data_IF_712400327203
#
_entry.id   IF_712400327203
#
_cell.length_a   1.000
_cell.length_b   1.000
_cell.length_c   1.000
_cell.angle_alpha   90.00
_cell.angle_beta   90.00
_cell.angle_gamma   90.00
#
_symmetry.space_group_name_H-M   'P 1'
#
loop_
_entity.id
_entity.type
_entity.pdbx_description
1 polymer ?
#
# COMPACT_ATOMS: atom_id res chain seq x y z
N UNK A 1 -8.34 -3.05 -13.05
CA UNK A 1 -7.16 -4.15 -12.68
C UNK A 1 -7.64 -4.75 -11.50
N UNK A 2 -8.60 -5.86 -11.14
CA UNK A 2 -8.36 -6.30 -9.86
C UNK A 2 -7.38 -6.79 -9.39
N UNK A 3 -6.57 -5.92 -8.38
CA UNK A 3 -5.45 -6.38 -7.49
C UNK A 3 -6.25 -7.81 -6.34
N UNK A 4 -5.20 -9.15 -6.87
CA UNK A 4 -6.17 -10.04 -5.52
C UNK A 4 -5.34 -9.79 -4.26
N UNK A 5 -6.07 -10.35 -3.13
CA UNK A 5 -5.20 -10.22 -2.08
C UNK A 5 -3.77 -10.85 -1.63
N UNK A 6 -3.16 -11.71 -2.26
CA UNK A 6 -1.82 -12.07 -2.62
C UNK A 6 -0.77 -10.91 -3.12
N UNK A 7 -1.33 -10.57 -4.15
CA UNK A 7 -0.76 -9.24 -5.02
C UNK A 7 -0.54 -7.97 -3.82
N UNK A 8 -1.70 -7.70 -3.40
CA UNK A 8 -2.11 -6.47 -2.48
C UNK A 8 -0.79 -6.80 -1.42
N UNK A 9 -0.80 -7.99 -0.59
CA UNK A 9 0.09 -8.34 0.10
C UNK A 9 1.52 -8.09 -0.41
N UNK A 10 2.12 -8.54 -1.92
CA UNK A 10 3.27 -8.41 -2.39
C UNK A 10 3.80 -6.93 -2.40
N UNK A 11 2.26 -5.94 -3.04
CA UNK A 11 2.82 -4.95 -3.33
C UNK A 11 3.43 -3.93 -1.46
N UNK A 12 2.10 -4.39 -0.53
CA UNK A 12 2.65 -3.95 0.78
C UNK A 12 3.98 -4.14 1.29
N UNK A 13 4.33 -5.32 0.90
CA UNK A 13 5.72 -5.96 1.38
C UNK A 13 6.82 -5.19 0.50
N UNK A 14 6.47 -4.87 -0.51
CA UNK A 14 7.55 -4.20 -1.63
C UNK A 14 7.92 -2.67 -1.30
N UNK A 15 6.77 -1.91 -0.51
CA UNK A 15 6.39 -0.55 -0.70
C UNK A 15 6.76 -0.32 0.92
N UNK A 16 6.20 -0.86 1.58
CA UNK A 16 5.84 -0.65 3.25
C UNK A 16 6.69 -1.32 3.91
N UNK A 17 6.16 -2.98 4.24
CA UNK A 17 7.47 -3.26 5.40
C UNK A 17 7.36 -4.88 4.72
N UNK A 18 8.58 -5.03 4.51
CA UNK A 18 9.15 -6.43 3.79
C UNK A 18 9.33 -7.34 4.49
N UNK A 19 8.98 -7.03 6.02
CA UNK A 19 8.84 -8.35 7.62
C UNK A 19 7.27 -8.89 7.53
N UNK A 20 6.37 -7.80 7.09
CA UNK A 20 4.74 -8.19 7.45
C UNK A 20 4.54 -9.56 6.70
N UNK A 21 4.49 -10.24 7.90
CA UNK A 21 3.95 -11.62 7.22
C UNK A 21 2.38 -12.01 7.48
N UNK A 22 1.93 -13.26 7.21
CA UNK A 22 0.59 -13.78 7.65
C UNK A 22 -0.27 -13.83 8.57
N UNK A 23 1.13 -13.34 9.81
CA UNK A 23 0.42 -13.37 11.41
C UNK A 23 -0.31 -12.46 11.61
N UNK A 24 0.00 -11.37 11.20
CA UNK A 24 -1.18 -9.99 11.01
C UNK A 24 -2.74 -10.34 11.23
N UNK A 25 -2.89 -11.73 10.75
CA UNK A 25 -4.46 -11.58 10.86
C UNK A 25 -4.91 -11.57 9.31
N UNK A 26 -5.98 -12.51 9.00
CA UNK A 26 -6.81 -12.40 7.80
C UNK A 26 -7.71 -10.73 7.80
N UNK A 27 -8.49 -10.58 8.99
CA UNK A 27 -9.42 -8.75 8.59
C UNK A 27 -8.17 -8.34 8.70
N UNK A 28 -6.73 -8.07 8.73
CA UNK A 28 -6.26 -6.85 8.80
C UNK A 28 -5.77 -6.77 7.48
N UNK A 29 -5.34 -8.29 7.00
CA UNK A 29 -4.73 -7.86 5.74
C UNK A 29 -5.70 -7.89 4.51
N UNK A 30 -7.25 -7.97 4.77
CA UNK A 30 -8.23 -7.70 3.80
C UNK A 30 -8.26 -6.06 4.10
N UNK A 31 -8.49 -5.61 5.25
CA UNK A 31 -8.43 -3.80 5.10
C UNK A 31 -7.17 -3.11 4.51
N UNK A 32 -5.97 -3.73 4.63
CA UNK A 32 -4.84 -3.37 3.79
C UNK A 32 -5.07 -3.53 2.41
N UNK A 33 -5.06 -4.63 1.84
CA UNK A 33 -5.89 -4.63 0.48
C UNK A 33 -6.96 -4.08 -0.14
N UNK A 34 -7.56 -3.79 0.46
CA UNK A 34 -8.81 -2.71 0.07
C UNK A 34 -8.35 -1.11 0.24
N UNK A 35 -7.20 -1.28 1.31
CA UNK A 35 -6.52 0.27 0.84
C UNK A 35 -5.58 0.39 -0.02
N UNK A 36 -4.63 -0.62 -0.23
CA UNK A 36 -4.16 -0.91 -1.53
C UNK A 36 -4.30 -0.92 -2.83
N UNK A 37 -5.56 -1.37 -2.96
CA UNK A 37 -6.73 -1.21 -3.91
C UNK A 37 -7.15 0.15 -4.48
N UNK A 38 -7.44 1.00 -3.67
CA UNK A 38 -7.70 2.00 -3.59
C UNK A 38 -6.90 3.71 -3.53
N UNK A 39 -5.69 2.86 -3.15
CA UNK A 39 -4.24 3.97 -3.05
C UNK A 39 -3.99 3.71 -4.85
N UNK A 40 -3.96 2.19 -5.65
CA UNK A 40 -3.27 2.33 -7.10
C UNK A 40 -5.02 2.47 -7.59
N UNK A 41 -5.71 2.84 -7.24
CA UNK A 41 -6.88 2.97 -8.48
C UNK A 41 -6.96 4.57 -8.52
N UNK A 42 -6.32 5.46 -7.47
CA UNK A 42 -6.94 6.67 -7.12
C UNK A 42 -6.41 8.04 -7.85
N UNK A 43 -7.37 8.96 -8.26
CA UNK A 43 -7.19 10.23 -9.33
C UNK A 43 -5.47 10.34 -9.24
N UNK A 44 -5.29 10.90 -8.81
CA UNK A 44 -3.89 11.68 -8.04
C UNK A 44 -2.97 10.72 -6.64
N UNK A 45 -1.68 11.33 -6.85
CA UNK A 45 -1.02 11.04 -5.95
C UNK A 45 -1.82 11.73 -4.39
N UNK A 46 -2.25 12.93 -4.68
CA UNK A 46 -3.07 13.53 -2.63
C UNK A 46 -3.93 12.69 -2.80
N UNK A 47 -4.70 12.74 -3.52
CA UNK A 47 -5.69 11.46 -3.12
C UNK A 47 -5.64 10.16 -2.58
N UNK A 48 -4.28 9.73 -3.18
CA UNK A 48 -3.73 8.06 -2.50
C UNK A 48 -3.20 8.71 -1.14
N UNK A 49 -2.52 9.50 -0.89
CA UNK A 49 -1.37 10.14 0.50
C UNK A 49 -2.76 10.22 1.23
N UNK A 50 -4.29 10.63 0.99
CA UNK A 50 -5.06 10.81 2.46
C UNK A 50 -5.86 9.77 2.46
N UNK A 51 -5.73 8.68 1.45
CA UNK A 51 -6.46 7.16 2.02
C UNK A 51 -5.70 6.68 3.37
N UNK A 52 -4.20 6.60 2.78
CA UNK A 52 -3.78 5.78 4.19
C UNK A 52 -2.82 6.85 5.02
N UNK A 53 -3.48 8.16 5.41
CA UNK A 53 -2.93 9.33 5.70
C UNK A 53 -2.55 8.73 7.40
N UNK A 54 -3.59 7.98 7.79
CA UNK A 54 -3.68 7.71 9.23
C UNK A 54 -3.07 6.30 9.31
N UNK A 55 -2.68 5.43 8.45
CA UNK A 55 -2.24 4.74 9.03
C UNK A 55 -0.93 4.75 10.27
N UNK A 56 -0.16 6.17 10.39
CA UNK A 56 0.66 6.55 11.02
C UNK A 56 0.35 7.78 12.06
N UNK A 57 -0.35 8.16 13.07
CA UNK A 57 -0.28 9.33 13.88
C UNK A 57 0.72 10.50 13.41
N UNK A 58 2.17 9.92 13.24
CA UNK A 58 2.89 10.82 13.15
C UNK A 58 3.66 9.81 12.14
N UNK A 59 3.83 10.18 10.97
CA UNK A 59 4.62 9.84 9.81
C UNK A 59 6.13 10.76 9.46
N UNK A 60 6.43 11.55 10.65
CA UNK A 60 7.79 12.07 10.95
C UNK A 60 8.72 11.39 11.94
N UNK A 61 8.08 10.31 12.79
CA UNK A 61 8.72 9.78 13.74
C UNK A 61 9.39 8.55 12.81
N UNK A 62 9.08 8.11 11.24
CA UNK A 62 9.28 6.96 10.81
C UNK A 62 10.21 7.80 9.69
N UNK A 63 10.31 9.12 9.91
CA UNK A 63 10.78 9.58 8.16
C UNK A 63 10.11 9.34 7.08
N UNK A 64 8.80 9.29 7.00
CA UNK A 64 8.39 9.31 6.01
C UNK A 64 7.23 10.07 5.31
N UNK A 65 6.47 10.05 4.63
CA UNK A 65 5.11 10.98 4.47
C UNK A 65 4.53 10.23 3.81
N UNK A 66 3.09 10.26 4.13
CA UNK A 66 1.88 9.61 3.59
C UNK A 66 1.84 9.10 1.71
N UNK A 67 2.58 10.69 1.29
CA UNK A 67 2.36 10.73 0.02
C UNK A 67 3.33 10.21 -0.90
N UNK A 68 4.84 9.74 0.31
CA UNK A 68 5.87 9.20 -0.24
C UNK A 68 5.63 7.33 -0.86
N UNK A 69 4.75 7.25 1.08
CA UNK A 69 4.64 6.04 0.71
C UNK A 69 3.13 5.62 -0.72
N UNK A 70 1.99 6.27 -0.74
CA UNK A 70 1.45 6.24 -1.92
C UNK A 70 2.50 6.17 -3.21
N UNK A 71 3.29 6.58 -3.21
CA UNK A 71 4.33 6.57 -4.88
C UNK A 71 4.51 5.66 -4.79
N UNK A 72 5.74 4.80 -3.36
CA UNK A 72 6.36 3.79 -3.50
C UNK A 72 4.83 2.62 -3.90
N UNK A 73 3.53 2.50 -3.30
CA UNK A 73 2.55 1.79 -3.73
C UNK A 73 2.33 1.47 -5.18
N UNK A 74 2.20 2.33 -5.55
CA UNK A 74 1.82 2.64 -7.10
C UNK A 74 3.10 2.13 -7.87
N UNK A 75 4.14 2.25 -7.59
CA UNK A 75 5.41 2.00 -8.65
C UNK A 75 5.47 0.72 -8.24
N UNK A 76 5.63 0.27 -6.96
CA UNK A 76 5.77 -1.35 -6.71
C UNK A 76 4.21 -2.23 -7.55
N UNK A 77 2.95 -1.39 -7.97
CA UNK A 77 2.03 -1.66 -8.61
C UNK A 77 2.12 -2.29 -9.78
N UNK A 78 3.04 -1.04 -10.12
CA UNK A 78 2.88 -0.94 -12.08
C UNK A 78 4.42 -1.71 -11.89
N UNK A 79 5.29 -2.20 -11.24
CA UNK A 79 6.37 -3.18 -11.45
C UNK A 79 5.97 -4.63 -11.63
N UNK A 80 5.21 -4.22 -10.94
CA UNK A 80 4.20 -5.99 -10.55
C UNK A 80 3.53 -6.39 -12.36
N UNK A 81 2.99 -5.07 -12.55
CA UNK A 81 2.13 -5.42 -13.86
C UNK A 81 2.97 -5.59 -15.25
N UNK A 82 4.15 -5.00 -14.80
CA UNK A 82 5.08 -5.22 -15.93
C UNK A 82 6.01 -6.75 -16.20
N UNK A 83 5.87 -7.34 -15.18
CA UNK A 83 6.45 -8.73 -14.69
C UNK A 83 5.02 -10.01 -14.99
N UNK A 84 4.21 -9.73 -15.21
CA UNK A 84 2.62 -10.60 -15.28
C UNK A 84 2.59 -10.50 -16.52
#
# INVERSE_FOLDING_TARGET
MTITLDAAKAIYRQAIDSRAGDGEGAAWWDEVADEIRDVVAARTISIAADLIAWWHHDWTCINDTPRRAATRIRDAARAMRLRA
#
